data_IF_822954872450
#
_entry.id   IF_822954872450
#
_cell.length_a   1.000
_cell.length_b   1.000
_cell.length_c   1.000
_cell.angle_alpha   90.00
_cell.angle_beta   90.00
_cell.angle_gamma   90.00
#
_symmetry.space_group_name_H-M   'P 1'
#
loop_
_entity.id
_entity.type
_entity.pdbx_description
1 polymer ?
#
# COMPACT_ATOMS: atom_id res chain seq x y z
N UNK A 1 -38.44 1.66 2.98
CA UNK A 1 -37.58 1.36 4.12
C UNK A 1 -36.31 0.06 3.87
N UNK A 2 -36.83 -1.15 3.83
CA UNK A 2 -36.11 -2.12 4.29
C UNK A 2 -34.57 -2.11 2.77
N UNK A 3 -34.64 -1.37 1.92
CA UNK A 3 -34.04 -1.59 0.94
C UNK A 3 -33.12 -0.68 1.31
N UNK A 4 -32.79 0.41 1.57
CA UNK A 4 -31.71 1.26 2.63
C UNK A 4 -30.96 0.61 3.94
N UNK A 5 -31.66 -0.09 4.96
CA UNK A 5 -31.14 -1.07 5.99
C UNK A 5 -30.47 -2.35 5.75
N UNK A 6 -30.81 -2.80 4.02
CA UNK A 6 -29.44 -4.07 3.54
C UNK A 6 -28.75 -3.27 3.01
N UNK A 7 -28.83 -2.07 2.27
CA UNK A 7 -27.84 -1.45 1.48
C UNK A 7 -26.64 -0.74 2.32
N UNK A 8 -27.10 0.02 3.61
CA UNK A 8 -26.30 0.23 4.86
C UNK A 8 -25.11 -1.00 5.31
N UNK A 9 -26.17 -2.18 5.51
CA UNK A 9 -25.48 -3.17 6.24
C UNK A 9 -24.29 -4.07 5.29
N UNK A 10 -24.26 -3.58 3.71
CA UNK A 10 -23.89 -4.00 2.74
C UNK A 10 -22.40 -3.19 2.86
N UNK A 11 -22.69 -1.91 3.19
CA UNK A 11 -21.23 -1.24 3.28
C UNK A 11 -20.82 -1.37 4.36
N UNK A 12 -20.85 -1.60 5.66
CA UNK A 12 -20.59 -2.29 7.37
C UNK A 12 -19.53 -3.13 6.92
N UNK A 13 -20.19 -4.57 5.99
CA UNK A 13 -19.76 -5.78 5.59
C UNK A 13 -19.06 -5.83 4.35
N UNK A 14 -17.45 -5.49 4.80
CA UNK A 14 -16.94 -5.46 3.70
C UNK A 14 -16.07 -6.39 3.01
N UNK A 15 -15.89 -7.39 3.75
CA UNK A 15 -16.09 -9.05 3.39
C UNK A 15 -16.79 -9.21 2.27
N UNK A 16 -18.16 -9.60 2.48
CA UNK A 16 -19.41 -9.72 1.91
C UNK A 16 -19.01 -8.79 0.60
N UNK A 17 -19.08 -7.66 0.71
CA UNK A 17 -19.03 -6.30 -0.59
C UNK A 17 -18.08 -6.81 -1.79
N UNK A 18 -16.83 -7.15 -0.73
CA UNK A 18 -15.64 -7.37 -2.02
C UNK A 18 -15.73 -8.65 -2.88
N UNK A 19 -16.86 -10.02 -1.99
CA UNK A 19 -16.86 -10.85 -2.60
C UNK A 19 -18.29 -10.62 -3.78
N UNK A 20 -19.27 -10.02 -3.70
CA UNK A 20 -20.02 -9.41 -4.78
C UNK A 20 -19.64 -8.39 -5.73
N UNK A 21 -18.70 -7.45 -5.63
CA UNK A 21 -17.88 -6.61 -6.53
C UNK A 21 -16.82 -8.08 -7.30
N UNK A 22 -16.43 -8.75 -6.75
CA UNK A 22 -15.24 -9.22 -7.43
C UNK A 22 -16.25 -10.52 -8.04
N UNK A 23 -17.91 -10.71 -8.21
CA UNK A 23 -18.45 -11.42 -9.03
C UNK A 23 -19.89 -10.99 -10.54
N UNK A 24 -19.71 -9.71 -9.31
CA UNK A 24 -20.26 -8.89 -10.49
C UNK A 24 -20.23 -7.36 -10.74
N UNK A 25 -18.70 -7.04 -10.96
CA UNK A 25 -18.33 -5.56 -10.75
C UNK A 25 -19.55 -4.18 -10.95
N UNK A 26 -20.38 -4.57 -12.13
CA UNK A 26 -21.12 -3.66 -12.41
C UNK A 26 -22.55 -3.54 -11.80
N UNK A 27 -22.91 -4.61 -10.89
CA UNK A 27 -23.92 -4.17 -10.19
C UNK A 27 -23.69 -3.46 -8.36
N UNK A 28 -22.16 -3.31 -8.27
CA UNK A 28 -22.23 -2.77 -6.97
C UNK A 28 -21.03 -1.52 -6.88
N UNK A 29 -21.39 -1.23 -8.27
CA UNK A 29 -20.43 0.26 -8.62
C UNK A 29 -20.61 1.27 -7.62
N UNK A 30 -21.96 1.61 -6.92
CA UNK A 30 -22.31 2.81 -6.09
C UNK A 30 -21.95 2.61 -4.95
N UNK A 31 -21.22 1.27 -4.28
CA UNK A 31 -21.18 1.00 -3.41
C UNK A 31 -19.57 1.01 -3.23
N UNK A 32 -19.00 0.55 -4.39
CA UNK A 32 -17.58 0.48 -4.42
C UNK A 32 -17.57 2.30 -4.52
N UNK A 33 -18.17 2.97 -5.05
CA UNK A 33 -17.47 4.78 -5.08
C UNK A 33 -18.14 4.95 -4.20
N UNK A 34 -18.85 4.47 -3.02
CA UNK A 34 -19.18 5.25 -1.41
C UNK A 34 -17.93 4.65 -0.79
N UNK A 35 -17.44 3.69 -0.84
CA UNK A 35 -16.01 3.42 -0.06
C UNK A 35 -14.25 3.71 -0.38
N UNK A 36 -14.71 3.77 -1.62
CA UNK A 36 -13.72 4.96 -1.84
C UNK A 36 -13.79 6.81 -1.75
N UNK A 37 -14.95 7.39 -1.51
CA UNK A 37 -14.99 8.36 -1.11
C UNK A 37 -14.72 8.80 0.43
N UNK A 38 -15.37 7.55 0.98
CA UNK A 38 -14.66 7.13 2.44
C UNK A 38 -13.54 7.26 2.93
N UNK A 39 -13.01 6.37 1.97
CA UNK A 39 -11.40 6.45 2.18
C UNK A 39 -10.67 7.68 1.49
N UNK A 40 -11.03 8.69 0.93
CA UNK A 40 -10.53 10.05 0.33
C UNK A 40 -10.92 11.27 1.78
N UNK A 41 -12.04 10.86 2.21
CA UNK A 41 -12.03 11.35 3.28
C UNK A 41 -11.52 11.36 4.56
N UNK A 42 -11.63 9.93 4.79
CA UNK A 42 -10.88 9.95 6.15
C UNK A 42 -9.02 9.96 5.63
N UNK A 43 -8.81 10.03 4.41
CA UNK A 43 -6.96 10.45 4.09
C UNK A 43 -7.28 11.74 4.70
N UNK A 44 -7.95 12.59 4.09
CA UNK A 44 -7.94 14.12 4.52
C UNK A 44 -7.89 14.40 6.16
N UNK A 45 -8.97 13.81 6.51
CA UNK A 45 -8.57 13.55 7.97
C UNK A 45 -7.49 13.24 8.60
N UNK A 46 -7.08 12.21 8.09
CA UNK A 46 -5.59 11.71 8.95
C UNK A 46 -4.30 12.46 8.34
N UNK A 47 -4.48 13.29 7.57
CA UNK A 47 -3.25 14.11 7.21
C UNK A 47 -3.56 15.40 8.41
N UNK A 48 -4.48 15.74 8.56
CA UNK A 48 -4.70 16.57 9.70
C UNK A 48 -4.25 16.19 11.70
N UNK A 49 -4.97 14.36 11.37
CA UNK A 49 -4.78 14.03 12.62
C UNK A 49 -4.95 12.83 12.58
N UNK A 50 -3.15 12.53 12.55
CA UNK A 50 -2.32 10.68 12.38
C UNK A 50 -3.04 9.96 13.19
N UNK A 51 -4.10 9.78 14.16
CA UNK A 51 -3.89 9.18 15.08
C UNK A 51 -5.54 8.72 15.30
N UNK A 52 -6.60 8.79 14.33
CA UNK A 52 -7.94 8.90 14.66
C UNK A 52 -8.32 7.77 13.62
N UNK A 53 -9.45 7.13 14.06
CA UNK A 53 -9.81 5.86 13.52
C UNK A 53 -9.13 4.90 12.61
N UNK A 54 -7.90 5.03 12.93
CA UNK A 54 -6.47 4.08 12.15
C UNK A 54 -7.31 2.20 11.88
N UNK A 55 -7.61 1.81 12.54
CA UNK A 55 -8.13 0.73 12.85
C UNK A 55 -9.13 0.57 11.22
N UNK A 56 -10.35 1.57 11.24
CA UNK A 56 -11.36 1.66 10.26
C UNK A 56 -10.61 1.90 8.95
N UNK A 57 -10.00 3.06 8.82
CA UNK A 57 -9.17 3.19 7.68
C UNK A 57 -8.53 1.94 6.95
N UNK A 58 -7.30 1.49 8.06
CA UNK A 58 -6.56 -0.16 7.70
C UNK A 58 -8.23 -0.79 6.96
N UNK A 59 -8.96 -0.93 7.51
CA UNK A 59 -9.80 -1.91 7.03
C UNK A 59 -10.33 -1.38 5.22
N UNK A 60 -10.72 -0.12 5.05
CA UNK A 60 -10.90 0.33 4.26
C UNK A 60 -9.72 0.49 2.79
N UNK A 61 -8.66 0.50 3.05
CA UNK A 61 -7.46 0.38 2.51
C UNK A 61 -7.41 -1.28 1.62
N UNK A 62 -7.53 -1.94 2.88
CA UNK A 62 -7.37 -3.61 2.57
C UNK A 62 -8.64 -3.97 1.48
N UNK A 63 -9.72 -3.25 2.09
CA UNK A 63 -10.66 -3.80 0.88
C UNK A 63 -10.76 -3.02 -0.50
N UNK A 64 -10.13 -1.70 -0.69
CA UNK A 64 -9.87 -0.96 -2.10
C UNK A 64 -8.99 -1.90 -2.76
N UNK A 65 -7.87 -2.11 -2.02
CA UNK A 65 -6.73 -2.88 -2.14
C UNK A 65 -6.70 -4.28 -3.01
N UNK A 66 -7.94 -4.81 -2.43
CA UNK A 66 -8.87 -6.42 -3.37
C UNK A 66 -9.67 -5.87 -4.15
N UNK A 67 -10.44 -4.50 -4.59
CA UNK A 67 -10.91 -5.26 -5.72
C UNK A 67 -10.70 -3.43 -6.70
N UNK A 68 -9.35 -2.71 -6.59
CA UNK A 68 -9.13 -1.93 -7.12
C UNK A 68 -9.42 -2.42 -9.08
N UNK A 69 -8.58 -3.39 -9.16
CA UNK A 69 -9.09 -3.61 -10.71
C UNK A 69 -10.47 -4.08 -11.26
N UNK A 70 -11.41 -4.19 -10.46
CA UNK A 70 -12.76 -4.43 -11.14
C UNK A 70 -12.62 -2.89 -11.70
N UNK A 71 -12.33 -1.77 -11.22
CA UNK A 71 -13.10 -0.52 -11.17
C UNK A 71 -11.55 0.49 -11.44
N UNK A 72 -10.67 0.20 -12.58
CA UNK A 72 -9.21 0.65 -13.13
C UNK A 72 -9.63 2.37 -12.92
N UNK A 73 -10.45 2.75 -13.76
CA UNK A 73 -10.82 4.27 -13.90
C UNK A 73 -10.73 5.09 -12.81
N UNK A 74 -11.78 4.69 -11.75
CA UNK A 74 -12.30 5.20 -10.87
C UNK A 74 -11.09 5.14 -9.83
N UNK A 75 -10.38 3.86 -9.19
CA UNK A 75 -9.05 3.55 -8.55
C UNK A 75 -8.38 4.05 -8.75
N UNK A 76 -7.95 5.28 -9.57
CA UNK A 76 -6.08 5.68 -10.66
C UNK A 76 -5.62 6.13 -9.45
N UNK A 77 -6.14 6.90 -8.65
CA UNK A 77 -5.49 7.70 -8.05
C UNK A 77 -5.34 6.92 -6.83
N UNK A 78 -5.99 5.82 -6.55
CA UNK A 78 -5.75 5.40 -5.11
C UNK A 78 -4.42 4.38 -4.59
N UNK A 79 -3.50 3.83 -5.57
CA UNK A 79 -2.13 3.15 -5.60
C UNK A 79 -1.81 4.94 -5.17
N UNK A 80 -1.32 5.99 -5.95
CA UNK A 80 -0.32 6.96 -5.67
C UNK A 80 -0.67 7.67 -4.44
N UNK A 81 -1.51 7.88 -4.02
CA UNK A 81 -2.57 8.18 -2.22
C UNK A 81 -1.71 7.42 -1.12
N UNK A 82 -1.90 6.56 -1.61
CA UNK A 82 -1.04 5.02 -0.70
C UNK A 82 0.55 5.37 -0.59
N UNK A 83 1.35 5.66 -1.69
CA UNK A 83 2.56 5.77 -1.74
C UNK A 83 2.78 7.45 -1.11
N UNK A 84 1.94 8.21 -1.53
CA UNK A 84 2.29 9.69 -1.30
C UNK A 84 1.78 9.45 1.04
N UNK A 85 0.98 9.00 1.37
CA UNK A 85 0.85 8.99 2.71
C UNK A 85 2.19 8.41 3.72
N UNK A 86 2.55 7.25 2.79
CA UNK A 86 3.91 6.61 3.68
C UNK A 86 4.66 7.42 3.77
N UNK A 87 5.40 8.09 2.51
CA UNK A 87 6.08 8.80 2.17
C UNK A 87 6.36 10.20 3.09
N UNK A 88 5.17 10.38 2.80
CA UNK A 88 5.21 11.56 4.24
C UNK A 88 4.67 11.35 6.06
N UNK A 89 4.52 10.38 5.97
CA UNK A 89 4.12 10.00 7.45
C UNK A 89 3.99 8.67 7.98
N UNK A 90 5.07 7.87 7.45
CA UNK A 90 5.53 6.85 7.92
C UNK A 90 6.04 7.03 9.45
N UNK A 91 6.75 7.80 10.00
CA UNK A 91 7.05 7.61 11.20
C UNK A 91 6.08 8.14 12.33
N UNK A 92 5.07 8.68 12.18
CA UNK A 92 3.82 8.78 12.87
C UNK A 92 2.60 7.84 12.80
N UNK A 93 2.79 7.33 11.68
CA UNK A 93 2.09 6.25 11.52
C UNK A 93 1.86 5.25 12.04
N UNK A 94 0.46 4.45 13.05
CA UNK A 94 0.51 3.44 13.80
C UNK A 94 0.86 2.05 13.39
N UNK A 95 1.68 1.39 13.85
CA UNK A 95 2.24 0.12 13.01
C UNK A 95 1.58 -1.00 12.40
N UNK A 96 0.04 -1.34 12.76
CA UNK A 96 -0.73 -2.10 12.68
C UNK A 96 -1.11 -0.77 11.05
N UNK A 97 -1.59 0.25 10.81
CA UNK A 97 -2.01 0.37 9.91
C UNK A 97 -0.71 1.02 8.58
N UNK A 98 0.39 0.79 9.42
CA UNK A 98 1.60 1.34 8.66
C UNK A 98 1.94 -0.23 7.25
N UNK A 99 2.18 -0.94 8.12
CA UNK A 99 1.42 -2.69 7.68
C UNK A 99 0.48 -2.77 6.83
N UNK A 100 -0.87 -2.95 7.10
CA UNK A 100 -1.75 -2.53 6.36
C UNK A 100 -1.38 -2.12 4.67
N UNK A 101 -0.79 -0.86 5.24
CA UNK A 101 -0.30 0.44 3.73
C UNK A 101 0.39 -0.35 3.02
N UNK A 102 1.40 -0.82 3.26
CA UNK A 102 2.42 -1.74 2.83
C UNK A 102 1.87 -3.09 2.51
N UNK A 103 1.14 -3.82 2.80
CA UNK A 103 0.54 -5.10 2.34
C UNK A 103 -0.50 -4.70 1.07
N UNK A 104 -1.17 -3.64 1.18
CA UNK A 104 -2.01 -3.25 0.16
C UNK A 104 -0.57 -2.98 -0.90
N UNK A 105 0.06 -2.09 -0.77
CA UNK A 105 0.82 -1.90 -1.94
C UNK A 105 1.72 -3.03 -2.68
N UNK A 106 2.20 -4.13 -1.60
CA UNK A 106 2.72 -5.51 -2.32
C UNK A 106 1.58 -6.14 -3.29
N UNK A 107 0.67 -6.18 -2.70
CA UNK A 107 -1.01 -6.24 -3.16
C UNK A 107 -1.17 -5.70 -4.95
N UNK A 108 -1.26 -4.50 -4.70
CA UNK A 108 -1.30 -3.76 -6.02
C UNK A 108 -0.27 -4.11 -6.96
N UNK A 109 1.02 -3.96 -6.40
CA UNK A 109 2.39 -4.29 -7.36
C UNK A 109 2.10 -5.74 -7.90
N UNK A 110 1.77 -7.00 -7.08
CA UNK A 110 2.22 -8.22 -7.40
C UNK A 110 0.39 -8.40 -8.42
N UNK A 111 -0.64 -7.31 -8.69
CA UNK A 111 -1.22 -7.10 -9.78
C UNK A 111 -0.98 -6.23 -10.88
N UNK A 112 -0.15 -5.96 -10.70
CA UNK A 112 0.28 -4.91 -12.18
C UNK A 112 -0.25 -3.32 -11.83
N UNK A 113 -0.72 -3.43 -10.72
CA UNK A 113 -1.35 -2.10 -10.67
C UNK A 113 0.13 -0.82 -10.21
N UNK A 114 0.74 -1.38 -9.70
CA UNK A 114 2.12 -0.40 -9.20
C UNK A 114 3.34 -0.93 -9.69
N UNK A 115 3.96 -0.10 -10.42
CA UNK A 115 5.01 -0.38 -11.04
C UNK A 115 6.34 -1.05 -9.80
N UNK A 116 7.40 -1.55 -9.87
CA UNK A 116 8.90 -1.82 -8.99
C UNK A 116 9.35 -0.53 -8.31
N UNK A 117 9.54 0.44 -9.50
CA UNK A 117 10.22 1.59 -9.82
C UNK A 117 9.70 2.83 -8.80
N UNK A 118 8.11 2.40 -8.46
CA UNK A 118 7.52 3.40 -7.88
C UNK A 118 7.53 3.05 -6.07
N UNK A 119 7.40 1.77 -5.70
CA UNK A 119 7.25 1.13 -4.83
C UNK A 119 8.48 0.64 -3.90
N UNK A 120 9.38 0.49 -4.85
CA UNK A 120 10.89 0.31 -4.12
C UNK A 120 11.80 1.09 -3.37
N UNK A 121 11.72 2.19 -3.59
CA UNK A 121 12.44 3.65 -2.67
C UNK A 121 11.92 3.36 -1.43
N UNK A 122 10.68 3.38 -1.91
CA UNK A 122 9.73 3.39 -0.40
C UNK A 122 9.86 2.58 0.21
N UNK A 123 10.11 1.37 0.22
CA UNK A 123 10.13 -0.06 0.98
C UNK A 123 11.28 0.07 1.85
N UNK A 124 12.31 0.30 1.00
CA UNK A 124 13.87 0.85 1.67
C UNK A 124 14.09 1.87 3.00
N UNK A 125 13.31 2.93 2.65
CA UNK A 125 12.73 4.28 3.04
C UNK A 125 11.97 3.63 4.65
N UNK A 126 10.99 2.86 4.77
CA UNK A 126 10.81 2.35 6.12
C UNK A 126 12.02 1.25 6.19
N UNK A 127 12.95 0.48 6.06
CA UNK A 127 13.57 -0.07 6.88
C UNK A 127 14.36 1.01 8.01
N UNK A 128 14.53 2.45 7.61
CA UNK A 128 14.23 3.08 8.91
C UNK A 128 13.42 3.20 10.46
N UNK A 129 12.18 2.74 10.05
CA UNK A 129 11.39 2.34 11.06
C UNK A 129 11.76 1.89 12.41
N UNK A 130 11.58 1.85 13.39
CA UNK A 130 12.44 1.50 14.66
C UNK A 130 10.41 0.10 14.51
N UNK A 131 10.64 -0.73 13.57
CA UNK A 131 9.40 -1.50 13.71
C UNK A 131 10.02 -2.89 13.52
N UNK A 132 9.90 -4.03 14.16
CA UNK A 132 11.37 -5.67 13.75
C UNK A 132 10.48 -6.24 12.99
N UNK A 133 8.66 -6.24 13.20
CA UNK A 133 7.89 -6.92 12.33
C UNK A 133 7.56 -6.24 11.05
N UNK A 134 7.40 -4.63 10.70
CA UNK A 134 7.66 -5.09 9.30
C UNK A 134 8.86 -4.42 8.50
N UNK A 135 9.99 -4.66 9.01
CA UNK A 135 11.16 -4.84 8.32
C UNK A 135 11.55 -6.27 7.99
N UNK A 136 10.96 -7.25 8.92
CA UNK A 136 10.70 -8.78 8.17
C UNK A 136 9.95 -8.85 7.34
N UNK A 137 8.86 -8.00 6.71
CA UNK A 137 7.99 -8.43 5.85
C UNK A 137 8.11 -7.84 4.69
N UNK A 138 8.97 -6.66 4.71
CA UNK A 138 9.35 -6.17 3.83
C UNK A 138 10.70 -6.52 3.31
N UNK A 139 11.52 -7.10 3.90
CA UNK A 139 12.73 -7.96 3.96
C UNK A 139 12.57 -9.38 3.04
N UNK A 140 11.41 -9.79 3.43
CA UNK A 140 11.38 -11.39 2.58
C UNK A 140 10.39 -10.97 1.55
N UNK A 141 9.63 -9.89 1.26
CA UNK A 141 8.82 -9.14 -0.13
C UNK A 141 10.16 -8.89 -0.95
N UNK A 142 11.00 -8.07 -0.62
CA UNK A 142 12.10 -7.78 -1.50
C UNK A 142 12.95 -8.78 -1.85
N UNK A 143 13.62 -9.69 -1.45
CA UNK A 143 14.30 -11.09 -1.41
C UNK A 143 13.58 -11.72 -2.70
N UNK A 144 11.99 -12.02 -1.97
CA UNK A 144 11.15 -13.26 -3.00
C UNK A 144 10.96 -12.47 -4.29
N UNK A 145 10.85 -10.93 -4.34
CA UNK A 145 10.41 -10.40 -5.64
C UNK A 145 11.47 -10.34 -6.65
N UNK A 146 12.94 -9.95 -6.37
CA UNK A 146 14.06 -9.95 -7.35
C UNK A 146 14.49 -11.61 -7.57
N UNK A 147 14.51 -12.33 -6.69
CA UNK A 147 14.22 -13.76 -7.03
C UNK A 147 13.60 -14.01 -8.61
N UNK A 148 11.94 -13.79 -8.07
CA UNK A 148 11.13 -13.69 -8.93
C UNK A 148 11.44 -12.48 -10.54
N UNK A 149 11.79 -11.71 -10.27
CA UNK A 149 12.07 -10.73 -11.68
C UNK A 149 13.27 -11.53 -12.40
N UNK A 150 14.23 -11.95 -11.89
CA UNK A 150 15.73 -12.61 -11.81
C UNK A 150 15.43 -14.18 -12.00
N UNK A 151 14.22 -14.98 -12.39
CA UNK A 151 14.30 -16.14 -12.57
C UNK A 151 13.97 -16.63 -13.70
N UNK A 152 15.19 -17.76 -14.09
CA UNK A 152 15.38 -18.69 -15.15
C UNK A 152 16.59 -17.66 -16.29
N UNK A 153 16.54 -18.06 -17.83
CA UNK A 153 17.46 -16.93 -18.65
C UNK A 153 17.21 -15.60 -18.27
N UNK A 154 16.12 -15.07 -18.09
CA UNK A 154 15.75 -13.62 -18.32
C UNK A 154 15.86 -12.78 -17.17
N UNK A 155 16.56 -11.89 -16.97
CA UNK A 155 17.13 -10.65 -15.59
C UNK A 155 16.36 -9.58 -16.06
N UNK A 156 15.60 -8.60 -14.94
CA UNK A 156 15.43 -7.40 -14.65
C UNK A 156 16.29 -6.15 -14.69
N UNK A 157 16.97 -6.52 -15.85
CA UNK A 157 18.30 -5.24 -15.33
C UNK A 157 17.74 -4.02 -15.14
N UNK A 158 16.62 -3.69 -15.34
CA UNK A 158 16.11 -2.02 -14.78
C UNK A 158 16.10 -2.17 -13.17
N UNK A 159 15.21 -3.51 -12.86
CA UNK A 159 14.74 -3.66 -11.25
C UNK A 159 16.32 -3.61 -10.79
N UNK A 160 17.12 -4.56 -11.54
CA UNK A 160 18.52 -4.92 -10.16
C UNK A 160 19.18 -3.34 -10.35
N UNK A 161 19.44 -2.68 -11.56
CA UNK A 161 20.10 -1.34 -11.38
C UNK A 161 19.67 -0.56 -10.37
N UNK A 162 18.09 -0.14 -10.34
CA UNK A 162 17.42 0.51 -9.29
C UNK A 162 17.75 0.03 -7.86
N UNK A 163 17.61 -0.88 -8.17
CA UNK A 163 18.00 -1.42 -6.53
C UNK A 163 19.39 -1.52 -6.28
N UNK A 164 20.53 -1.88 -6.76
CA UNK A 164 21.83 -0.97 -6.67
C UNK A 164 22.29 0.19 -6.37
N UNK A 165 21.67 0.98 -7.03
CA UNK A 165 22.14 2.59 -7.41
C UNK A 165 21.34 3.08 -5.90
N UNK A 166 20.32 2.24 -5.32
CA UNK A 166 19.72 2.65 -4.26
C UNK A 166 20.35 2.34 -2.88
N UNK A 167 20.93 0.69 -3.03
CA UNK A 167 21.56 0.47 -1.74
C UNK A 167 23.05 1.06 -2.03
N UNK A 168 23.46 1.16 -2.81
CA UNK A 168 24.65 2.22 -2.78
C UNK A 168 24.51 3.54 -2.34
N UNK A 169 23.51 4.02 -2.27
CA UNK A 169 23.34 5.50 -1.93
C UNK A 169 23.14 5.53 -0.58
N UNK A 170 22.53 4.78 0.08
CA UNK A 170 21.92 4.14 1.47
C UNK A 170 22.89 4.12 2.57
N UNK A 171 24.06 2.99 1.62
CA UNK A 171 24.91 2.45 2.78
C UNK A 171 26.43 3.28 2.59
N UNK A 172 26.39 4.55 0.99
CA UNK A 172 27.76 5.34 1.29
C UNK A 172 26.99 6.57 2.31
N UNK A 173 25.55 6.70 2.38
CA UNK A 173 25.23 8.06 3.54
C UNK A 173 25.52 7.24 4.65
N UNK A 174 25.31 6.31 5.13
CA UNK A 174 25.66 5.59 6.56
C UNK A 174 27.18 5.77 6.53
N UNK A 175 28.09 5.33 5.80
CA UNK A 175 29.63 5.86 6.18
C UNK A 175 30.08 6.74 6.36
N UNK A 176 29.10 8.05 5.55
CA UNK A 176 29.33 9.09 5.96
C UNK A 176 29.11 10.02 7.59
N UNK A 177 27.97 9.35 7.59
CA UNK A 177 27.28 9.50 9.19
C UNK A 177 28.48 9.48 10.31
N UNK A 178 29.28 8.16 10.13
CA UNK A 178 30.00 7.81 10.77
C UNK A 178 30.88 8.59 11.00
N UNK A 179 31.81 9.00 9.80
CA UNK A 179 32.80 10.09 9.41
C UNK A 179 33.08 11.12 10.61
N UNK A 180 31.93 11.54 10.52
CA UNK A 180 32.20 12.99 11.25
C UNK A 180 30.97 12.58 12.41
N UNK A 181 31.21 11.51 13.51
CA UNK A 181 31.26 11.01 14.76
C UNK A 181 32.40 10.56 15.49
N UNK A 182 33.54 10.99 15.08
CA UNK A 182 35.06 10.83 15.54
C UNK A 182 35.61 12.27 15.65
#
# INVERSE_FOLDING_TARGET
MVRRARASNLLSNLPQLQNLIKRDPRSYEEEFSQQLQHFESSLVIFELKPDEEAKEFGEVINFLSQVVRCYPEKSAKFPGQLISLLERHYPVLEAELRKSIVQALILLRSRGVVSNEKVMPLFFTLFKCRDKKLRALLYTHIVNNVKAANRGKHRDHKLNKTLQGFMYTMITAADAQDKHGE
#
